data_IF_443292368611
#
_entry.id   IF_443292368611
#
_cell.length_a   1.000
_cell.length_b   1.000
_cell.length_c   1.000
_cell.angle_alpha   90.00
_cell.angle_beta   90.00
_cell.angle_gamma   90.00
#
_symmetry.space_group_name_H-M   'P 1'
#
loop_
_entity.id
_entity.type
_entity.pdbx_description
1 polymer ?
#
# COMPACT_ATOMS: atom_id res chain seq x y z
N UNK A 1 40.80 8.57 0.05
CA UNK A 1 39.61 7.56 1.00
C UNK A 1 38.62 8.34 1.36
N UNK A 2 37.78 8.39 0.32
CA UNK A 2 36.92 9.18 1.32
C UNK A 2 36.13 8.83 2.88
N UNK A 3 36.48 9.33 3.72
CA UNK A 3 36.53 9.20 5.23
C UNK A 3 34.80 8.66 5.30
N UNK A 4 34.43 7.52 5.57
CA UNK A 4 33.16 6.82 5.82
C UNK A 4 32.63 7.69 7.12
N UNK A 5 31.72 9.13 6.93
CA UNK A 5 30.99 9.92 7.91
C UNK A 5 30.87 9.08 8.87
N UNK A 6 29.53 8.02 8.79
CA UNK A 6 29.04 7.01 9.79
C UNK A 6 29.84 6.82 10.84
N UNK A 7 31.06 6.20 10.28
CA UNK A 7 32.22 5.43 11.16
C UNK A 7 32.90 6.35 12.38
N UNK A 8 32.82 7.52 12.18
CA UNK A 8 33.33 8.52 13.05
C UNK A 8 32.26 8.87 13.94
N UNK A 9 30.79 8.53 13.95
CA UNK A 9 29.82 8.91 14.97
C UNK A 9 29.47 7.72 15.47
N UNK A 10 30.38 6.44 14.86
CA UNK A 10 29.40 5.24 15.26
C UNK A 10 30.79 4.14 14.81
N UNK A 11 31.85 3.87 15.89
CA UNK A 11 33.60 3.46 15.16
C UNK A 11 33.25 2.10 15.40
N UNK A 12 31.73 1.45 15.68
CA UNK A 12 32.06 -0.35 15.38
C UNK A 12 31.93 -0.62 14.23
N UNK A 13 31.49 0.45 13.40
CA UNK A 13 30.93 -0.09 11.97
C UNK A 13 32.34 -0.51 11.35
N UNK A 14 32.38 -2.01 10.55
CA UNK A 14 33.62 -2.40 9.98
C UNK A 14 33.71 -1.23 8.29
N UNK A 15 34.72 -1.97 7.95
CA UNK A 15 34.95 -1.38 6.62
C UNK A 15 34.73 -2.53 5.60
N UNK A 16 34.62 -2.48 3.73
CA UNK A 16 34.08 -3.69 3.09
C UNK A 16 34.96 -4.67 3.09
N UNK A 17 36.47 -4.15 3.26
CA UNK A 17 37.21 -4.96 3.10
C UNK A 17 37.07 -5.95 3.99
N UNK A 18 37.06 -5.99 5.27
CA UNK A 18 36.32 -6.44 6.38
C UNK A 18 35.31 -7.38 7.06
N UNK A 19 34.53 -7.08 6.45
CA UNK A 19 32.74 -8.15 6.01
C UNK A 19 33.60 -8.81 5.16
N UNK A 20 33.79 -8.30 3.44
CA UNK A 20 34.10 -9.45 2.78
C UNK A 20 35.16 -10.42 2.96
N UNK A 21 36.02 -10.28 3.81
CA UNK A 21 37.31 -11.07 4.42
C UNK A 21 36.65 -11.84 5.20
N UNK A 22 35.45 -11.71 5.89
CA UNK A 22 34.48 -12.79 6.83
C UNK A 22 33.84 -13.34 6.07
N UNK A 23 32.75 -13.27 5.12
CA UNK A 23 32.50 -13.53 4.32
C UNK A 23 32.63 -14.01 3.39
N UNK A 24 33.52 -14.04 2.96
CA UNK A 24 34.83 -15.44 1.94
C UNK A 24 35.15 -16.78 2.78
N UNK A 25 35.47 -16.23 4.18
CA UNK A 25 35.92 -17.48 4.81
C UNK A 25 35.13 -18.11 5.94
N UNK A 26 33.81 -18.21 5.70
CA UNK A 26 33.05 -18.87 5.89
C UNK A 26 32.11 -19.49 4.08
N UNK A 27 32.45 -20.43 4.07
CA UNK A 27 31.72 -21.25 3.26
C UNK A 27 29.98 -20.75 2.93
N UNK A 28 29.46 -21.13 4.09
CA UNK A 28 27.73 -20.79 3.74
C UNK A 28 27.82 -19.06 3.54
N UNK A 29 28.59 -18.34 4.23
CA UNK A 29 28.61 -16.80 3.63
C UNK A 29 28.90 -16.77 2.80
N UNK A 30 29.78 -17.00 2.10
CA UNK A 30 30.09 -17.09 0.77
C UNK A 30 28.87 -17.19 -0.45
N UNK A 31 28.69 -18.49 -0.06
CA UNK A 31 27.45 -19.27 -1.23
C UNK A 31 26.27 -18.48 -1.28
N UNK A 32 25.92 -18.08 0.17
CA UNK A 32 24.42 -17.36 0.07
C UNK A 32 24.80 -15.46 -0.27
N UNK A 33 26.46 -15.41 -0.07
CA UNK A 33 26.37 -13.97 -0.81
C UNK A 33 25.99 -13.85 -2.06
N UNK A 34 26.93 -15.02 -2.78
CA UNK A 34 27.16 -15.03 -4.13
C UNK A 34 26.18 -15.51 -4.65
N UNK A 35 24.96 -15.99 -4.08
CA UNK A 35 23.39 -16.02 -4.44
C UNK A 35 22.45 -14.97 -5.04
N UNK A 36 23.02 -13.74 -3.93
CA UNK A 36 22.40 -12.85 -4.06
C UNK A 36 22.53 -12.08 -5.25
N UNK A 37 21.52 -10.77 -6.31
CA UNK A 37 22.42 -9.85 -7.20
C UNK A 37 23.07 -8.85 -6.95
N UNK A 38 23.87 -8.91 -7.48
CA UNK A 38 25.01 -7.34 -7.66
C UNK A 38 24.49 -5.97 -6.90
N UNK A 39 23.79 -5.59 -7.48
CA UNK A 39 22.52 -4.52 -6.66
C UNK A 39 22.34 -4.94 -5.06
N UNK A 40 21.91 -6.33 -4.52
CA UNK A 40 21.62 -6.34 -3.21
C UNK A 40 23.21 -6.70 -2.75
N UNK A 41 24.07 -7.71 -3.08
CA UNK A 41 25.18 -7.59 -2.64
C UNK A 41 25.65 -5.96 -2.21
N UNK A 42 25.39 -5.04 -3.23
CA UNK A 42 26.39 -3.87 -2.68
C UNK A 42 25.39 -3.24 -1.46
N UNK A 43 23.92 -3.24 -1.77
CA UNK A 43 23.28 -2.52 -0.61
C UNK A 43 23.57 -3.37 0.79
N UNK A 44 24.02 -4.89 0.93
CA UNK A 44 24.56 -5.15 2.31
C UNK A 44 25.28 -4.57 2.23
N UNK A 45 26.55 -4.29 1.88
CA UNK A 45 27.91 -3.85 1.83
C UNK A 45 27.64 -2.51 2.06
N UNK A 46 26.71 -1.50 1.56
CA UNK A 46 26.95 -0.35 1.55
C UNK A 46 26.21 0.12 3.19
N UNK A 47 25.23 -1.02 3.57
CA UNK A 47 24.72 -0.34 4.87
C UNK A 47 25.50 -1.26 6.39
N UNK A 48 26.22 -1.97 5.95
CA UNK A 48 27.55 -3.20 6.92
C UNK A 48 28.29 -1.85 7.10
N UNK A 49 28.80 -1.04 6.14
CA UNK A 49 30.37 -0.62 5.95
C UNK A 49 29.76 1.08 5.99
N UNK A 50 28.53 1.41 6.88
CA UNK A 50 28.38 2.84 6.75
C UNK A 50 28.55 3.93 5.76
N UNK A 51 28.89 3.48 4.52
CA UNK A 51 28.50 4.45 2.92
C UNK A 51 27.21 4.62 2.82
N UNK A 52 26.14 3.81 3.32
CA UNK A 52 24.98 4.38 3.49
C UNK A 52 24.35 3.65 5.22
N UNK A 53 23.56 4.43 5.23
CA UNK A 53 22.64 4.37 6.49
C UNK A 53 21.63 2.97 6.23
N UNK A 54 21.61 2.72 7.61
CA UNK A 54 20.74 0.96 7.75
C UNK A 54 19.23 1.33 7.52
N UNK A 55 18.80 0.57 6.12
CA UNK A 55 17.40 0.76 6.51
C UNK A 55 16.45 0.21 7.10
N UNK A 56 16.02 1.24 8.42
CA UNK A 56 15.11 0.95 8.97
C UNK A 56 14.12 0.13 9.39
N UNK A 57 13.43 0.51 8.21
CA UNK A 57 12.22 -0.24 7.95
C UNK A 57 12.69 -1.97 7.36
N UNK A 58 13.13 -2.42 7.69
CA UNK A 58 13.81 -4.00 7.51
C UNK A 58 13.01 -4.59 8.52
N UNK A 59 11.99 -5.40 8.82
CA UNK A 59 11.37 -6.11 10.19
C UNK A 59 12.30 -6.43 11.01
N UNK A 60 13.03 -6.85 10.61
CA UNK A 60 14.28 -7.58 11.45
C UNK A 60 15.09 -6.25 12.11
N UNK A 61 15.24 -5.12 11.55
CA UNK A 61 16.11 -3.86 12.48
C UNK A 61 15.12 -3.08 12.69
N UNK A 62 13.53 -2.65 12.73
CA UNK A 62 12.75 -2.48 13.06
C UNK A 62 12.31 -2.97 14.23
N UNK A 63 11.92 -4.39 14.38
CA UNK A 63 11.44 -5.05 15.59
C UNK A 63 12.63 -4.91 16.79
N UNK A 64 13.91 -4.97 16.22
CA UNK A 64 14.98 -4.71 17.39
C UNK A 64 15.08 -3.51 17.95
N UNK A 65 15.04 -2.58 17.03
CA UNK A 65 15.18 -1.08 17.23
C UNK A 65 13.59 -0.40 18.29
N UNK A 66 12.57 -1.10 18.28
CA UNK A 66 11.81 -0.85 18.33
C UNK A 66 11.06 -1.64 19.76
N UNK A 67 11.12 -2.93 19.75
CA UNK A 67 10.91 -3.47 20.96
C UNK A 67 10.88 -3.12 21.94
N UNK A 68 9.78 -2.71 22.67
CA UNK A 68 8.93 -2.46 24.02
C UNK A 68 9.65 -3.03 25.15
N UNK A 69 10.02 -4.59 25.00
CA UNK A 69 10.61 -5.59 26.25
C UNK A 69 12.01 -5.13 26.12
N UNK A 70 12.70 -4.27 25.80
CA UNK A 70 13.91 -3.63 25.48
C UNK A 70 13.95 -2.37 25.97
N UNK A 71 13.17 -1.41 25.51
CA UNK A 71 13.14 0.30 25.90
C UNK A 71 11.79 0.75 24.97
N UNK A 72 11.06 0.49 26.16
CA UNK A 72 9.67 1.04 25.55
C UNK A 72 9.32 2.31 25.30
N UNK A 73 10.25 3.09 25.49
CA UNK A 73 10.13 5.08 25.34
C UNK A 73 10.50 5.22 24.05
N UNK A 74 11.33 4.60 22.92
CA UNK A 74 11.34 4.57 22.28
C UNK A 74 10.13 4.49 21.06
N UNK A 75 9.02 3.48 21.42
CA UNK A 75 7.89 2.87 20.30
C UNK A 75 7.05 3.86 21.16
N UNK A 76 6.94 4.84 22.57
CA UNK A 76 6.14 5.32 23.39
C UNK A 76 6.56 6.71 22.87
N UNK A 77 7.68 7.12 22.60
CA UNK A 77 8.24 8.72 21.80
C UNK A 77 7.23 8.43 20.44
N UNK A 78 7.72 7.59 19.47
CA UNK A 78 7.20 7.79 18.32
C UNK A 78 5.44 8.09 18.26
N UNK A 79 4.84 6.73 19.00
CA UNK A 79 3.73 6.80 18.90
C UNK A 79 2.89 8.17 19.60
N UNK A 80 3.64 8.86 20.49
CA UNK A 80 3.29 10.03 21.56
C UNK A 80 3.22 11.03 20.51
N UNK A 81 4.54 10.96 19.71
CA UNK A 81 4.43 12.49 18.08
C UNK A 81 3.24 11.80 17.31
N UNK A 82 3.08 10.79 17.00
CA UNK A 82 2.23 10.25 15.20
C UNK A 82 0.85 10.61 16.20
N UNK A 83 0.36 10.04 17.43
CA UNK A 83 -0.81 10.44 17.96
C UNK A 83 -1.27 11.60 18.24
N UNK A 84 -0.95 12.79 18.67
CA UNK A 84 -0.29 14.09 19.23
C UNK A 84 -1.04 13.77 20.60
N UNK A 85 -0.42 12.98 21.31
CA UNK A 85 -1.37 12.58 22.95
C UNK A 85 -0.19 11.71 23.48
N UNK A 86 -0.03 11.99 24.66
CA UNK A 86 0.70 11.01 25.43
C UNK A 86 0.34 9.48 25.26
N UNK A 87 1.23 8.63 25.38
CA UNK A 87 1.19 7.34 25.05
C UNK A 87 1.99 6.54 26.17
N UNK A 88 1.73 5.31 27.00
CA UNK A 88 2.10 4.53 27.72
C UNK A 88 1.84 2.72 27.31
N UNK A 89 2.82 2.22 26.68
CA UNK A 89 2.65 0.61 26.84
C UNK A 89 2.46 0.26 27.72
N UNK A 90 1.22 -0.87 27.84
CA UNK A 90 0.97 -1.23 28.93
C UNK A 90 0.79 -3.08 28.47
N UNK A 91 1.09 -3.54 27.07
CA UNK A 91 1.05 -5.18 27.12
C UNK A 91 1.52 -4.80 25.75
N UNK A 92 1.97 -5.86 25.46
CA UNK A 92 2.56 -7.01 23.91
C UNK A 92 2.21 -7.87 24.02
N UNK A 93 1.09 -8.27 23.01
CA UNK A 93 0.69 -9.26 23.14
C UNK A 93 1.29 -10.41 22.29
N UNK A 94 1.25 -11.57 22.54
CA UNK A 94 1.78 -12.44 22.06
C UNK A 94 0.95 -12.58 20.48
N UNK A 95 2.27 -13.54 19.58
CA UNK A 95 1.61 -13.12 18.44
C UNK A 95 0.71 -14.57 18.29
N UNK A 96 -0.91 -14.34 18.26
CA UNK A 96 -1.66 -15.49 18.13
C UNK A 96 -1.42 -16.19 16.75
N UNK A 97 -1.18 -17.25 17.18
CA UNK A 97 -1.33 -18.49 15.86
C UNK A 97 -2.41 -18.37 14.67
N UNK A 98 -3.43 -17.82 14.82
CA UNK A 98 -5.00 -17.77 14.45
C UNK A 98 -5.15 -16.50 13.61
N UNK A 99 -4.27 -16.25 12.56
CA UNK A 99 -4.38 -14.77 11.73
C UNK A 99 -5.22 -15.39 10.71
N UNK A 100 -6.55 -14.45 10.24
CA UNK A 100 -7.15 -15.26 8.81
C UNK A 100 -6.51 -14.89 7.75
N UNK A 101 -4.72 -14.72 7.94
CA UNK A 101 -4.00 -14.30 6.31
C UNK A 101 -2.46 -14.63 7.37
N UNK A 102 -1.75 -15.20 6.31
CA UNK A 102 -0.50 -16.12 6.40
C UNK A 102 0.38 -14.81 5.46
N UNK A 103 -0.02 -13.51 5.40
CA UNK A 103 0.55 -12.38 4.60
C UNK A 103 1.55 -11.66 5.37
N UNK A 104 2.73 -10.88 5.08
CA UNK A 104 3.69 -10.00 5.32
C UNK A 104 4.02 -9.10 6.30
N UNK A 105 5.67 -9.35 7.01
CA UNK A 105 6.26 -8.37 7.66
C UNK A 105 5.24 -7.22 8.41
N UNK A 106 4.75 -7.65 9.32
CA UNK A 106 4.79 -6.76 10.47
C UNK A 106 5.39 -6.25 11.09
N UNK A 107 5.61 -4.85 11.48
CA UNK A 107 6.84 -4.36 12.47
C UNK A 107 5.94 -4.32 13.56
N UNK A 108 5.04 -4.46 13.56
CA UNK A 108 4.51 -3.96 15.30
C UNK A 108 3.28 -5.25 15.24
N UNK A 109 3.01 -5.76 15.92
CA UNK A 109 1.84 -6.43 16.15
C UNK A 109 0.87 -6.36 17.78
N UNK A 110 0.06 -5.80 17.97
CA UNK A 110 -0.72 -6.10 18.59
C UNK A 110 -0.46 -5.09 20.19
N UNK A 111 -0.05 -4.29 19.77
CA UNK A 111 0.47 -3.43 21.67
C UNK A 111 -0.85 -3.20 22.36
N UNK A 112 -1.07 -3.27 23.51
CA UNK A 112 -2.22 -2.82 24.06
C UNK A 112 -1.48 -1.58 24.74
N UNK A 113 -1.38 -0.04 24.64
CA UNK A 113 -1.25 1.52 25.09
C UNK A 113 -2.75 1.97 25.64
N UNK A 114 -2.03 2.60 26.95
CA UNK A 114 -2.99 3.52 27.38
C UNK A 114 -2.44 4.88 26.89
N UNK A 115 -3.59 5.90 26.66
CA UNK A 115 -3.36 7.28 26.03
C UNK A 115 -3.63 8.35 27.45
N UNK A 116 -3.86 9.61 27.08
CA UNK A 116 -3.77 10.33 28.13
C UNK A 116 -5.01 10.81 28.92
N UNK A 117 -5.62 10.60 28.64
CA UNK A 117 -7.29 10.49 29.09
C UNK A 117 -7.69 9.26 29.87
N UNK A 118 -6.73 8.30 30.10
CA UNK A 118 -6.86 7.30 30.37
C UNK A 118 -7.34 5.83 29.75
N UNK A 119 -7.78 5.79 28.27
CA UNK A 119 -8.38 5.25 27.56
C UNK A 119 -7.21 3.90 27.34
N UNK A 120 -7.87 3.03 27.17
CA UNK A 120 -6.73 1.88 26.20
C UNK A 120 -7.11 1.95 24.77
N UNK A 121 -5.86 1.75 23.95
CA UNK A 121 -6.27 1.17 22.82
C UNK A 121 -5.45 0.06 22.38
N UNK A 122 -5.80 -0.71 21.08
CA UNK A 122 -4.75 -1.68 20.79
C UNK A 122 -3.82 -0.87 18.97
N UNK A 123 -3.02 -1.32 19.19
CA UNK A 123 -1.97 -0.19 18.04
C UNK A 123 -1.00 -1.70 16.99
N UNK A 124 -1.43 -1.37 15.78
CA UNK A 124 -0.47 -2.46 15.12
C UNK A 124 -0.15 -1.41 13.93
N UNK A 125 1.04 -1.54 13.90
CA UNK A 125 2.05 -0.99 12.74
C UNK A 125 2.76 -1.68 11.51
N UNK A 126 2.57 -1.30 10.46
CA UNK A 126 2.36 -2.25 9.43
C UNK A 126 3.25 -1.69 8.29
N UNK A 127 4.15 -2.17 7.37
CA UNK A 127 5.04 -2.00 6.54
C UNK A 127 4.60 -2.47 5.09
N UNK A 128 4.29 -1.46 4.00
CA UNK A 128 3.73 -1.82 2.76
C UNK A 128 4.51 -1.31 1.66
N UNK A 129 5.42 -2.21 0.81
CA UNK A 129 5.81 -1.42 -0.19
C UNK A 129 5.49 -1.41 -1.78
N UNK A 130 4.18 -1.46 -1.90
CA UNK A 130 3.69 -1.02 -3.01
C UNK A 130 1.65 -0.98 -2.61
N UNK A 131 0.65 -0.94 -3.71
CA UNK A 131 -0.74 -0.71 -3.40
C UNK A 131 -0.89 -1.58 -2.65
N UNK A 132 -1.66 -0.67 -1.33
CA UNK A 132 -2.87 -1.32 -0.64
C UNK A 132 -3.69 -0.58 -0.13
N UNK A 133 -5.45 -2.28 -1.00
CA UNK A 133 -6.11 -1.54 -1.28
C UNK A 133 -7.16 -0.92 -0.06
N UNK A 134 -7.74 -0.35 -0.12
CA UNK A 134 -9.00 0.11 1.24
C UNK A 134 -9.62 -0.96 2.10
N UNK A 135 -9.52 -2.34 1.20
CA UNK A 135 -10.29 -3.50 1.73
C UNK A 135 -9.49 -4.18 2.34
N UNK A 136 -8.07 -3.90 1.77
CA UNK A 136 -6.85 -4.87 3.04
C UNK A 136 -6.52 -4.12 4.33
N UNK A 137 -6.70 -2.74 4.60
CA UNK A 137 -6.94 -2.07 5.61
C UNK A 137 -8.43 -2.10 6.56
N UNK A 138 -9.28 -2.41 5.68
CA UNK A 138 -10.41 -2.91 6.56
C UNK A 138 -10.39 -4.76 7.44
N UNK A 139 -9.98 -5.69 6.76
CA UNK A 139 -9.82 -7.27 7.01
C UNK A 139 -9.04 -6.69 8.21
N UNK A 140 -8.09 -5.82 8.33
CA UNK A 140 -6.88 -6.01 9.16
C UNK A 140 -7.04 -5.49 10.60
N UNK A 141 -8.13 -4.35 10.63
CA UNK A 141 -8.35 -3.93 11.47
C UNK A 141 -9.85 -4.35 12.52
N UNK A 142 -10.55 -5.10 11.21
CA UNK A 142 -11.45 -5.78 11.72
C UNK A 142 -10.83 -7.38 12.50
N UNK A 143 -9.81 -8.05 12.05
CA UNK A 143 -8.92 -9.00 12.59
C UNK A 143 -8.74 -8.68 14.26
N UNK A 144 -8.17 -7.37 13.90
CA UNK A 144 -7.86 -6.95 15.14
C UNK A 144 -8.92 -6.74 16.59
N UNK A 145 -10.13 -5.94 15.83
CA UNK A 145 -10.90 -5.48 16.62
C UNK A 145 -11.51 -7.31 16.93
N UNK A 146 -11.69 -8.00 16.14
CA UNK A 146 -12.31 -9.38 16.44
C UNK A 146 -11.20 -9.98 17.65
N UNK A 147 -9.92 -9.96 17.56
CA UNK A 147 -9.07 -10.79 18.17
C UNK A 147 -9.27 -9.88 19.55
N UNK A 148 -9.04 -8.71 19.92
CA UNK A 148 -9.53 -7.47 21.11
C UNK A 148 -11.17 -8.59 21.50
N UNK A 149 -12.21 -8.55 20.99
CA UNK A 149 -13.30 -8.79 21.14
C UNK A 149 -13.38 -10.45 21.85
N UNK A 150 -12.48 -11.43 21.15
CA UNK A 150 -12.92 -12.85 21.89
C UNK A 150 -11.97 -12.83 23.15
N UNK A 151 -10.58 -11.80 23.16
CA UNK A 151 -10.01 -11.85 24.63
C UNK A 151 -10.75 -11.37 25.34
N UNK A 152 -11.43 -10.21 25.39
CA UNK A 152 -12.14 -9.48 26.22
C UNK A 152 -13.39 -10.19 26.73
N UNK A 153 -14.42 -11.32 25.31
CA UNK A 153 -15.31 -12.36 26.15
C UNK A 153 -15.09 -12.99 26.54
N UNK A 154 -13.89 -13.94 26.46
CA UNK A 154 -13.28 -15.15 27.14
C UNK A 154 -12.82 -14.70 29.01
N UNK A 155 -12.69 -12.98 28.96
CA UNK A 155 -12.39 -12.46 30.51
C UNK A 155 -13.80 -12.09 30.81
N UNK A 156 -14.66 -12.30 30.62
CA UNK A 156 -15.83 -11.63 30.91
C UNK A 156 -16.83 -12.39 31.63
N UNK A 157 -16.59 -13.60 31.95
CA UNK A 157 -17.46 -14.63 32.81
C UNK A 157 -16.26 -14.97 33.92
N UNK A 158 -16.73 -14.31 35.08
CA UNK A 158 -16.22 -14.71 36.39
C UNK A 158 -16.00 -15.85 36.99
N UNK A 159 -14.90 -16.91 36.91
CA UNK A 159 -14.45 -17.85 37.37
C UNK A 159 -14.93 -18.72 38.18
N UNK A 160 -15.27 -18.00 39.70
CA UNK A 160 -15.91 -17.83 40.87
C UNK A 160 -17.56 -17.76 41.07
N UNK A 161 -18.31 -16.62 40.51
CA UNK A 161 -19.90 -16.35 39.94
C UNK A 161 -20.49 -17.06 39.11
N UNK A 162 -19.49 -17.36 38.02
CA UNK A 162 -20.21 -17.48 36.78
C UNK A 162 -20.81 -16.25 35.98
N UNK A 163 -20.63 -15.29 36.53
CA UNK A 163 -21.61 -13.88 36.05
C UNK A 163 -20.26 -13.58 34.95
N UNK A 164 -21.89 -13.24 33.65
CA UNK A 164 -21.25 -12.11 32.81
C UNK A 164 -21.18 -11.06 33.00
N UNK A 165 -20.00 -10.10 32.93
CA UNK A 165 -19.93 -9.06 33.14
C UNK A 165 -19.40 -8.19 31.52
N UNK A 166 -19.68 -8.88 30.50
CA UNK A 166 -19.36 -8.22 29.10
C UNK A 166 -20.18 -6.80 29.06
N UNK A 167 -19.37 -6.19 28.44
CA UNK A 167 -19.70 -5.07 27.53
C UNK A 167 -19.25 -4.39 26.37
N UNK A 168 -19.53 -4.07 25.40
CA UNK A 168 -19.27 -3.47 24.32
C UNK A 168 -18.25 -2.20 24.82
N UNK A 169 -18.90 -1.72 26.19
CA UNK A 169 -17.77 -0.48 26.69
C UNK A 169 -16.59 -0.78 26.69
N UNK A 170 -16.14 -2.55 27.07
CA UNK A 170 -14.93 -2.95 27.22
C UNK A 170 -14.14 -2.64 26.44
N UNK A 171 -14.65 -2.60 25.23
CA UNK A 171 -13.67 -2.46 23.79
C UNK A 171 -12.85 -1.73 23.46
N UNK A 172 -11.81 -1.51 23.34
CA UNK A 172 -10.89 -0.27 22.85
C UNK A 172 -10.64 -0.12 21.86
N UNK A 173 -10.28 1.34 21.72
CA UNK A 173 -10.25 1.70 20.48
C UNK A 173 -8.73 0.52 19.58
N UNK A 174 -8.58 0.64 18.51
CA UNK A 174 -7.87 -0.16 17.42
C UNK A 174 -7.58 0.89 16.58
N UNK A 175 -5.75 1.20 16.39
CA UNK A 175 -5.03 1.63 15.44
C UNK A 175 -4.56 0.81 14.72
N UNK A 176 -4.72 1.02 13.60
CA UNK A 176 -4.14 0.47 11.84
C UNK A 176 -2.92 1.39 11.73
N UNK A 177 -1.85 2.07 12.07
CA UNK A 177 -0.90 2.22 11.53
C UNK A 177 -0.14 1.81 10.19
N UNK A 178 -0.34 2.76 8.96
CA UNK A 178 0.93 1.98 7.55
C UNK A 178 1.84 2.69 7.21
N UNK A 179 2.59 2.28 6.71
CA UNK A 179 3.81 2.94 6.66
C UNK A 179 4.14 2.25 4.85
N UNK A 180 3.99 3.69 4.20
CA UNK A 180 4.11 3.49 2.73
C UNK A 180 5.33 3.46 2.48
N UNK A 181 6.19 2.77 2.01
CA UNK A 181 7.70 3.11 1.11
C UNK A 181 7.86 3.95 -0.19
N UNK A 182 6.37 3.31 -0.55
CA UNK A 182 5.81 3.80 -1.95
C UNK A 182 4.34 3.49 -1.98
N UNK A 183 3.90 5.13 -2.36
CA UNK A 183 2.55 5.28 -1.97
C UNK A 183 1.67 5.18 -2.76
N UNK A 184 0.26 4.34 -2.71
CA UNK A 184 -0.63 3.92 -3.67
C UNK A 184 -1.28 5.29 -4.42
N UNK A 185 -1.79 5.41 -5.51
CA UNK A 185 -1.96 6.10 -6.33
C UNK A 185 -3.26 7.12 -5.30
N UNK A 186 -4.49 6.33 -4.93
CA UNK A 186 -5.17 7.54 -3.66
C UNK A 186 -4.57 8.03 -3.33
N UNK A 187 -3.01 7.86 -2.40
CA UNK A 187 -2.47 8.69 -2.04
C UNK A 187 -2.10 9.85 -2.49
N UNK A 188 -1.15 9.33 -3.35
CA UNK A 188 -1.09 10.36 -4.58
C UNK A 188 -1.78 11.88 -5.14
N UNK A 189 -3.01 11.61 -5.06
CA UNK A 189 -4.16 12.26 -5.21
C UNK A 189 -4.43 13.37 -4.16
N UNK A 190 -3.72 13.56 -2.98
CA UNK A 190 -2.97 14.54 -1.59
C UNK A 190 -1.55 14.63 -1.84
N UNK A 191 -1.21 15.11 -2.77
CA UNK A 191 0.48 15.03 -2.66
C UNK A 191 0.96 16.10 -1.91
N UNK A 192 -0.16 17.40 -1.15
CA UNK A 192 0.19 17.77 0.09
C UNK A 192 0.46 17.32 1.72
N UNK A 193 -0.17 15.77 1.91
CA UNK A 193 -0.38 15.53 3.13
C UNK A 193 0.67 14.28 2.72
N UNK A 194 1.01 14.23 3.57
CA UNK A 194 2.03 12.42 3.72
C UNK A 194 1.65 12.08 5.21
N UNK A 195 0.64 12.47 5.63
CA UNK A 195 -0.39 11.66 6.82
C UNK A 195 -1.58 11.56 6.38
N UNK A 196 -2.20 10.81 6.71
CA UNK A 196 -3.95 10.88 6.53
C UNK A 196 -4.55 9.76 7.74
N UNK A 197 -5.05 10.70 8.05
CA UNK A 197 -5.87 9.76 9.35
C UNK A 197 -7.26 9.52 9.45
N UNK A 198 -8.17 8.49 9.37
CA UNK A 198 -9.49 8.51 8.97
C UNK A 198 -9.99 9.40 9.71
N UNK A 199 -11.62 9.41 9.90
CA UNK A 199 -12.28 10.14 10.13
C UNK A 199 -13.75 9.39 10.03
N UNK A 200 -14.47 9.08 10.29
CA UNK A 200 -15.97 8.27 9.93
C UNK A 200 -16.96 9.68 9.76
N UNK A 201 -18.11 9.86 9.25
CA UNK A 201 -18.90 10.24 9.16
C UNK A 201 -20.18 9.85 8.34
N UNK A 202 -20.97 9.92 8.80
CA UNK A 202 -22.65 9.73 7.95
C UNK A 202 -22.92 10.53 7.28
N UNK A 203 -23.82 10.10 6.03
CA UNK A 203 -24.08 10.98 4.78
C UNK A 203 -24.91 12.05 5.05
N UNK A 204 -26.08 11.79 6.61
CA UNK A 204 -26.44 13.12 7.15
C UNK A 204 -25.69 14.10 8.00
N UNK A 205 -24.26 13.81 7.89
CA UNK A 205 -23.35 14.30 8.28
C UNK A 205 -22.96 14.07 10.04
N UNK A 206 -23.73 13.17 10.68
CA UNK A 206 -23.46 12.85 11.97
C UNK A 206 -21.79 12.12 11.69
N UNK A 207 -21.39 12.89 13.32
CA UNK A 207 -19.99 12.14 13.28
C UNK A 207 -20.29 11.39 14.30
N UNK A 208 -19.98 10.00 14.47
CA UNK A 208 -19.82 8.90 15.26
C UNK A 208 -18.41 8.61 15.39
N UNK A 209 -18.50 8.11 17.12
CA UNK A 209 -16.45 7.65 17.40
C UNK A 209 -16.80 6.20 17.19
N UNK A 210 -15.92 5.52 15.88
CA UNK A 210 -15.85 4.16 15.44
C UNK A 210 -14.96 3.86 16.58
N UNK A 211 -15.07 2.53 16.76
CA UNK A 211 -13.83 1.73 17.88
C UNK A 211 -12.02 1.66 16.28
N UNK A 212 -12.71 1.97 15.15
CA UNK A 212 -11.13 1.38 14.26
C UNK A 212 -11.09 2.89 13.53
N UNK A 213 -9.72 2.84 14.10
CA UNK A 213 -9.26 4.55 13.45
C UNK A 213 -7.95 4.18 12.60
N UNK A 214 -7.83 4.42 11.45
CA UNK A 214 -6.71 4.08 10.17
C UNK A 214 -5.53 5.26 10.06
N UNK A 215 -4.03 5.77 10.19
CA UNK A 215 -3.26 6.36 9.87
C UNK A 215 -2.31 5.58 9.28
N UNK A 216 -2.35 6.70 7.60
CA UNK A 216 -1.48 5.95 6.52
C UNK A 216 -0.45 7.24 6.58
N UNK A 217 0.85 6.58 6.39
CA UNK A 217 2.35 7.63 6.45
C UNK A 217 2.67 7.24 5.12
N UNK A 218 2.56 8.49 4.42
CA UNK A 218 3.40 8.24 2.85
C UNK A 218 5.04 8.76 2.90
N UNK A 219 6.08 7.58 3.07
CA UNK A 219 7.04 8.48 3.34
C UNK A 219 7.73 8.29 2.11
N UNK A 220 7.62 8.37 0.64
CA UNK A 220 7.99 8.84 -0.76
C UNK A 220 7.42 10.44 -1.06
N UNK A 221 6.27 10.47 -0.39
CA UNK A 221 6.03 11.75 0.19
C UNK A 221 6.56 12.99 0.92
N UNK A 222 6.61 12.32 2.14
CA UNK A 222 7.38 12.39 3.00
C UNK A 222 8.92 13.34 2.35
N UNK A 223 9.62 11.95 1.76
CA UNK A 223 10.93 12.23 1.49
C UNK A 223 10.89 13.75 0.51
N UNK A 224 10.20 13.86 -0.40
CA UNK A 224 9.87 14.62 -1.18
C UNK A 224 10.12 15.98 -1.01
N UNK A 225 9.07 15.77 -0.17
CA UNK A 225 8.94 17.34 1.01
C UNK A 225 9.63 18.14 1.49
N UNK A 226 10.41 17.17 2.12
CA UNK A 226 11.31 17.91 3.00
C UNK A 226 13.29 17.46 2.33
N UNK A 227 12.99 17.18 1.05
CA UNK A 227 14.49 17.47 0.18
C UNK A 227 14.71 18.71 0.32
N UNK A 228 15.90 19.01 1.02
CA UNK A 228 16.22 20.53 1.53
C UNK A 228 15.99 21.37 2.84
N UNK A 229 15.05 20.89 3.14
CA UNK A 229 14.24 21.50 4.37
C UNK A 229 14.61 20.68 5.89
N UNK A 230 14.50 21.66 7.06
CA UNK A 230 15.18 21.72 8.12
C UNK A 230 14.21 20.67 8.65
N UNK A 231 14.40 19.65 9.78
CA UNK A 231 13.34 18.75 10.33
C UNK A 231 13.30 20.00 11.64
N UNK A 232 11.76 20.12 11.92
CA UNK A 232 11.97 20.97 13.34
C UNK A 232 10.82 20.24 14.47
N UNK A 233 9.95 19.45 14.09
CA UNK A 233 9.51 18.58 14.89
C UNK A 233 10.21 17.45 15.19
N UNK A 234 9.50 16.77 16.17
CA UNK A 234 10.07 15.33 16.53
C UNK A 234 9.48 14.13 15.12
N UNK A 235 8.07 14.75 15.37
CA UNK A 235 7.20 13.88 14.41
C UNK A 235 8.35 13.53 13.05
N UNK A 236 8.84 14.79 12.59
CA UNK A 236 9.10 14.63 11.16
C UNK A 236 10.91 13.99 11.57
N UNK A 237 11.39 13.96 12.48
CA UNK A 237 12.51 13.42 13.12
C UNK A 237 12.89 12.32 12.78
N UNK A 238 11.31 11.02 13.17
CA UNK A 238 10.82 9.82 13.22
C UNK A 238 10.70 9.79 11.76
N UNK A 239 9.90 10.51 10.86
CA UNK A 239 10.12 10.16 9.72
C UNK A 239 11.40 10.20 9.14
N UNK A 240 12.31 10.62 9.40
CA UNK A 240 13.79 10.85 8.69
C UNK A 240 14.75 9.63 9.17
N UNK A 241 14.27 9.00 10.64
CA UNK A 241 14.86 8.14 10.84
C UNK A 241 13.90 6.56 10.13
N UNK A 242 12.77 6.67 10.16
CA UNK A 242 12.30 5.40 9.11
C UNK A 242 12.18 5.46 7.77
N UNK A 243 12.75 6.61 7.06
CA UNK A 243 13.01 6.58 5.59
C UNK A 243 13.65 7.03 5.04
N UNK A 244 15.22 7.95 5.95
CA UNK A 244 16.48 8.24 4.98
C UNK A 244 17.93 7.49 5.52
N UNK A 245 18.44 6.97 4.35
CA UNK A 245 19.53 5.90 4.36
C UNK A 245 20.95 6.72 4.13
N UNK A 246 20.17 8.29 4.07
CA UNK A 246 21.62 8.95 3.57
C UNK A 246 22.45 9.44 4.66
N UNK A 247 23.87 9.31 4.74
CA UNK A 247 24.91 9.67 6.32
C UNK A 247 24.89 10.38 6.34
N UNK A 248 24.83 11.62 5.92
CA UNK A 248 24.42 13.21 6.19
C UNK A 248 23.48 13.99 7.11
N UNK A 249 22.49 13.23 5.97
CA UNK A 249 21.28 13.68 6.76
C UNK A 249 20.82 12.77 8.35
N UNK A 250 21.66 11.71 8.30
CA UNK A 250 21.43 10.73 9.94
C UNK A 250 22.29 11.47 10.75
N UNK A 251 23.24 12.29 10.28
CA UNK A 251 24.19 12.87 11.08
C UNK A 251 23.56 14.04 11.54
N UNK A 252 22.90 14.51 10.91
CA UNK A 252 21.87 16.01 11.11
C UNK A 252 20.98 15.79 12.38
N UNK A 253 20.08 14.38 11.36
CA UNK A 253 19.16 13.63 12.94
C UNK A 253 19.49 13.84 14.45
N UNK A 254 21.19 13.12 14.15
CA UNK A 254 21.49 12.77 15.35
C UNK A 254 22.05 14.05 16.47
N UNK A 255 22.35 14.70 15.58
CA UNK A 255 23.09 16.02 16.10
C UNK A 255 21.74 16.64 16.88
N UNK A 256 20.30 16.81 15.99
CA UNK A 256 19.66 17.80 16.07
C UNK A 256 18.33 17.27 17.40
N UNK A 257 18.41 15.77 17.31
CA UNK A 257 17.78 15.17 18.14
C UNK A 257 18.39 14.09 18.53
N UNK A 258 19.39 14.12 19.59
CA UNK A 258 20.56 12.92 20.22
C UNK A 258 19.71 11.61 20.17
N UNK A 259 18.03 11.77 20.77
CA UNK A 259 17.35 10.48 21.24
C UNK A 259 17.42 9.20 19.93
N UNK A 260 17.93 9.71 18.80
CA UNK A 260 18.05 8.86 17.27
C UNK A 260 19.65 7.96 17.58
N UNK A 261 20.98 8.56 18.33
CA UNK A 261 22.03 7.89 18.49
C UNK A 261 21.70 6.60 18.83
N UNK A 262 21.17 6.37 19.84
CA UNK A 262 21.29 5.19 20.79
C UNK A 262 20.68 4.26 19.60
N UNK A 263 19.58 4.53 18.85
CA UNK A 263 19.06 3.32 18.08
C UNK A 263 19.79 2.96 16.93
N UNK A 264 20.59 4.21 16.16
CA UNK A 264 21.26 3.65 15.02
C UNK A 264 23.04 3.11 15.84
N UNK A 265 22.94 2.93 16.89
CA UNK A 265 23.88 2.35 17.61
C UNK A 265 23.90 1.08 17.95
N UNK A 266 22.23 0.94 18.44
CA UNK A 266 21.39 -0.71 18.65
C UNK A 266 22.00 -1.31 17.10
N UNK A 267 21.48 -0.40 16.26
CA UNK A 267 21.39 -0.83 14.68
C UNK A 267 23.30 -1.84 14.16
N UNK A 268 23.95 -0.74 14.22
CA UNK A 268 25.30 -1.17 13.76
C UNK A 268 25.97 -1.84 14.47
N UNK A 269 25.35 -1.95 15.67
CA UNK A 269 26.21 -3.14 16.73
C UNK A 269 25.68 -4.58 16.42
N UNK A 270 24.36 -4.67 15.79
CA UNK A 270 24.16 -5.89 15.36
C UNK A 270 24.84 -6.05 13.89
N UNK A 271 25.08 -5.34 13.00
CA UNK A 271 26.17 -5.50 12.06
C UNK A 271 27.32 -6.17 12.46
N UNK A 272 27.60 -6.38 13.13
CA UNK A 272 29.13 -6.78 13.60
C UNK A 272 28.77 -8.16 13.70
N UNK A 273 27.51 -8.99 13.28
CA UNK A 273 27.35 -10.09 13.31
C UNK A 273 26.83 -10.63 11.93
N UNK A 274 28.18 -10.50 10.76
CA UNK A 274 27.96 -10.47 9.71
C UNK A 274 26.93 -11.33 9.29
N UNK A 275 27.12 -12.86 9.59
CA UNK A 275 25.92 -14.14 9.37
C UNK A 275 24.59 -13.78 9.68
N UNK A 276 24.82 -13.45 11.12
CA UNK A 276 22.84 -13.36 11.24
C UNK A 276 22.37 -12.16 10.73
N UNK A 277 23.61 -11.09 10.29
CA UNK A 277 22.56 -9.79 9.38
C UNK A 277 22.62 -10.36 7.61
N UNK A 278 22.98 -11.46 7.08
CA UNK A 278 22.93 -12.22 6.02
C UNK A 278 21.39 -12.31 6.24
N UNK A 279 21.46 -13.66 7.52
CA UNK A 279 20.55 -14.50 7.23
C UNK A 279 18.87 -12.91 7.04
N UNK A 280 18.99 -12.37 7.97
CA UNK A 280 18.11 -11.51 8.11
C UNK A 280 17.87 -10.62 6.84
N UNK A 281 18.86 -9.85 6.45
CA UNK A 281 19.23 -9.43 4.90
C UNK A 281 18.13 -10.57 3.34
N UNK A 282 18.74 -12.05 4.03
CA UNK A 282 18.01 -12.63 3.13
C UNK A 282 16.40 -13.13 3.17
N UNK A 283 15.97 -13.28 4.52
CA UNK A 283 14.72 -12.52 4.77
C UNK A 283 13.73 -11.47 4.16
N UNK A 284 14.52 -10.21 4.49
CA UNK A 284 13.56 -9.28 3.89
C UNK A 284 13.56 -9.04 2.30
N UNK A 285 14.85 -9.94 1.25
CA UNK A 285 14.60 -9.97 0.24
C UNK A 285 13.84 -10.97 -0.03
N UNK A 286 13.40 -11.96 0.43
CA UNK A 286 12.30 -13.15 0.40
C UNK A 286 10.80 -12.53 0.73
N UNK A 287 10.82 -11.43 1.33
CA UNK A 287 9.56 -10.90 1.85
C UNK A 287 8.95 -9.88 0.55
N UNK A 288 10.42 -9.11 0.24
CA UNK A 288 10.07 -8.18 -0.91
C UNK A 288 9.71 -8.86 -1.97
N UNK A 289 9.88 -9.98 -2.34
CA UNK A 289 9.66 -11.02 -3.17
C UNK A 289 8.38 -11.32 -3.66
N UNK A 290 8.26 -11.64 -2.40
CA UNK A 290 6.82 -12.12 -2.25
C UNK A 290 5.33 -11.05 -2.73
N UNK A 291 5.95 -10.37 -2.09
CA UNK A 291 5.05 -8.85 -2.04
C UNK A 291 5.20 -8.26 -3.20
N UNK A 292 6.47 -8.31 -4.15
CA UNK A 292 6.16 -7.52 -5.78
C UNK A 292 5.36 -9.14 -6.42
N UNK A 293 5.48 -9.99 -6.25
CA UNK A 293 4.31 -11.04 -6.87
C UNK A 293 3.28 -10.96 -6.76
N UNK A 294 2.59 -10.57 -5.93
CA UNK A 294 1.48 -10.27 -5.06
C UNK A 294 1.04 -9.53 -5.64
N UNK A 295 1.82 -8.02 -5.48
CA UNK A 295 1.41 -6.89 -6.01
C UNK A 295 0.84 -6.50 -7.71
N UNK A 296 1.79 -7.72 -8.63
CA UNK A 296 1.64 -7.90 -9.85
C UNK A 296 0.69 -8.86 -9.75
N UNK A 297 0.10 -10.02 -9.27
CA UNK A 297 -0.86 -10.30 -9.75
C UNK A 297 -2.25 -9.21 -9.38
N UNK A 298 -2.06 -8.62 -8.20
CA UNK A 298 -3.37 -8.11 -7.48
C UNK A 298 -3.56 -7.06 -9.18
N UNK A 299 -2.45 -5.54 -9.43
CA UNK A 299 -2.51 -4.96 -10.47
C UNK A 299 -3.24 -5.44 -12.01
N UNK A 300 -2.42 -6.61 -11.85
CA UNK A 300 -2.70 -7.71 -13.76
C UNK A 300 -4.18 -7.93 -13.42
N UNK A 301 -4.73 -8.15 -12.21
CA UNK A 301 -6.54 -8.90 -12.24
C UNK A 301 -7.03 -7.21 -12.36
N UNK A 302 -7.00 -6.25 -12.06
CA UNK A 302 -7.11 -4.96 -12.14
C UNK A 302 -7.28 -4.76 -13.61
N UNK A 303 -6.17 -4.56 -14.35
CA UNK A 303 -6.42 -4.02 -15.33
C UNK A 303 -7.04 -5.10 -16.08
N UNK A 304 -6.87 -6.55 -16.04
CA UNK A 304 -8.02 -7.57 -17.39
C UNK A 304 -9.47 -7.16 -16.61
N UNK A 305 -10.07 -6.56 -15.71
CA UNK A 305 -11.13 -6.02 -15.04
C UNK A 305 -11.67 -5.42 -16.10
N UNK A 306 -10.50 -3.91 -15.91
CA UNK A 306 -10.72 -2.67 -16.76
C UNK A 306 -11.32 -3.25 -18.05
N UNK A 307 -10.31 -3.83 -18.92
CA UNK A 307 -10.30 -4.55 -20.14
C UNK A 307 -11.75 -4.96 -20.78
N UNK A 308 -12.04 -6.10 -19.77
CA UNK A 308 -13.69 -6.86 -19.61
C UNK A 308 -14.53 -5.79 -19.45
N UNK A 309 -14.26 -4.94 -18.98
CA UNK A 309 -15.45 -3.81 -18.58
C UNK A 309 -15.84 -2.86 -20.10
N UNK A 310 -14.44 -2.71 -20.69
CA UNK A 310 -14.34 -1.52 -22.12
C UNK A 310 -14.88 -2.95 -22.86
N UNK A 311 -14.46 -3.95 -23.41
CA UNK A 311 -14.93 -5.03 -24.00
C UNK A 311 -16.10 -5.16 -24.15
N UNK A 312 -17.04 -5.46 -22.97
CA UNK A 312 -18.64 -5.33 -22.95
C UNK A 312 -19.10 -4.00 -23.05
N UNK A 313 -18.75 -3.00 -22.57
CA UNK A 313 -19.02 -1.92 -23.70
C UNK A 313 -19.21 -1.91 -24.92
N UNK A 314 -17.91 -2.31 -25.90
CA UNK A 314 -17.76 -2.29 -27.39
C UNK A 314 -18.14 -3.10 -27.88
N UNK A 315 -18.55 -4.16 -27.17
CA UNK A 315 -19.57 -5.37 -27.73
C UNK A 315 -20.95 -4.81 -27.50
N UNK A 316 -21.50 -4.45 -26.91
CA UNK A 316 -22.64 -3.68 -27.06
C UNK A 316 -23.09 -2.51 -27.50
N UNK A 317 -21.64 -1.75 -28.15
CA UNK A 317 -21.61 -0.43 -28.82
C UNK A 317 -21.69 -0.84 -30.27
N UNK A 318 -21.36 -2.38 -30.38
CA UNK A 318 -21.42 -2.83 -32.16
C UNK A 318 -22.71 -3.64 -31.85
N UNK A 319 -23.23 -4.50 -31.12
CA UNK A 319 -24.48 -4.81 -31.57
C UNK A 319 -26.07 -3.70 -31.44
N UNK A 320 -25.63 -2.88 -31.06
CA UNK A 320 -26.39 -1.94 -31.42
C UNK A 320 -26.11 -1.03 -32.94
N UNK A 321 -25.07 -0.75 -33.19
CA UNK A 321 -24.76 -0.27 -34.59
C UNK A 321 -24.84 -0.84 -35.42
N UNK A 322 -24.88 -2.81 -35.42
CA UNK A 322 -25.25 -3.75 -36.76
C UNK A 322 -26.71 -3.40 -36.80
N UNK A 323 -27.76 -3.45 -35.24
CA UNK A 323 -29.07 -3.63 -35.26
C UNK A 323 -29.49 -2.06 -36.34
N UNK A 324 -28.69 -1.09 -36.23
CA UNK A 324 -29.09 0.16 -36.86
C UNK A 324 -28.91 -0.28 -38.22
N UNK A 325 -27.72 -0.80 -38.67
CA UNK A 325 -27.42 -1.47 -39.90
C UNK A 325 -28.38 -2.03 -40.44
N UNK A 326 -29.03 -3.12 -40.08
CA UNK A 326 -30.10 -3.78 -40.17
C UNK A 326 -31.06 -4.07 -40.87
N UNK A 327 -31.57 -2.73 -39.84
CA UNK A 327 -32.51 -1.89 -39.85
C UNK A 327 -32.46 -0.33 -41.22
N UNK A 328 -31.47 -0.24 -41.70
CA UNK A 328 -31.10 0.29 -42.76
C UNK A 328 -30.88 0.09 -44.19
N UNK A 329 -30.28 -1.63 -43.60
CA UNK A 329 -30.63 -2.21 -44.99
C UNK A 329 -32.04 -2.27 -45.23
N UNK A 330 -33.00 -3.08 -44.30
CA UNK A 330 -34.14 -3.08 -44.45
C UNK A 330 -34.95 -1.86 -45.31
N UNK A 331 -34.75 -0.79 -44.56
CA UNK A 331 -35.50 0.15 -45.74
C UNK A 331 -34.99 0.66 -47.07
N UNK A 332 -33.84 0.74 -47.35
CA UNK A 332 -33.30 0.45 -48.33
C UNK A 332 -34.46 -0.46 -49.17
N UNK A 333 -34.38 -1.78 -49.06
CA UNK A 333 -34.75 -2.89 -49.74
C UNK A 333 -36.03 -2.46 -49.92
N UNK A 334 -36.56 -1.72 -48.81
CA UNK A 334 -38.24 -1.50 -49.41
C UNK A 334 -38.06 -0.44 -50.57
N UNK A 335 -37.94 0.76 -50.29
CA UNK A 335 -37.23 1.92 -51.11
C UNK A 335 -37.13 1.28 -52.52
N UNK A 336 -35.86 0.50 -53.15
CA UNK A 336 -36.16 -0.41 -53.84
C UNK A 336 -36.68 -0.93 -54.74
N UNK A 337 -37.72 -1.80 -53.86
CA UNK A 337 -39.13 -2.09 -54.36
C UNK A 337 -40.08 -1.00 -54.62
N UNK A 338 -40.09 0.29 -54.17
CA UNK A 338 -41.28 1.11 -54.42
C UNK A 338 -40.60 1.60 -55.46
N UNK A 339 -39.14 1.82 -55.66
CA UNK A 339 -38.61 2.39 -57.24
C UNK A 339 -39.23 1.78 -58.16
N UNK A 340 -39.32 0.36 -58.38
CA UNK A 340 -39.47 -0.88 -59.37
C UNK A 340 -40.54 -0.64 -59.88
N UNK A 341 -41.89 -0.72 -58.75
CA UNK A 341 -42.99 -0.69 -58.99
C UNK A 341 -43.91 0.65 -59.71
N UNK A 342 -42.66 1.67 -59.04
CA UNK A 342 -42.90 3.55 -59.61
C UNK A 342 -42.39 3.08 -61.24
N UNK A 343 -41.39 2.65 -61.80
CA UNK A 343 -40.77 2.42 -63.04
C UNK A 343 -42.07 1.74 -63.42
N UNK A 344 -42.21 0.49 -63.14
CA UNK A 344 -42.93 -0.17 -64.00
C UNK A 344 -44.31 0.49 -64.42
N UNK A 345 -45.12 1.50 -63.38
CA UNK A 345 -46.25 2.37 -63.85
C UNK A 345 -45.85 3.57 -64.58
N UNK A 346 -44.45 4.46 -64.51
CA UNK A 346 -44.02 5.35 -65.51
C UNK A 346 -44.28 4.65 -66.92
N UNK A 347 -43.30 3.16 -67.22
CA UNK A 347 -43.69 2.55 -68.20
C UNK A 347 -44.21 2.01 -69.06
N UNK A 348 -45.97 1.89 -68.10
CA UNK A 348 -47.37 1.26 -68.29
C UNK A 348 -47.73 2.71 -68.90
N UNK A 349 -47.95 4.05 -68.36
CA UNK A 349 -48.17 5.59 -68.63
C UNK A 349 -47.34 6.19 -69.79
N UNK A 350 -46.17 5.74 -69.94
CA UNK A 350 -45.60 5.92 -71.32
C UNK A 350 -46.18 5.23 -72.53
N UNK A 351 -46.48 4.05 -72.57
CA UNK A 351 -46.75 3.31 -73.41
C UNK A 351 -48.42 3.71 -73.67
N UNK A 352 -48.79 4.36 -72.81
CA UNK A 352 -50.41 5.33 -72.86
C UNK A 352 -50.23 6.49 -73.95
N UNK A 353 -49.89 6.86 -73.37
CA UNK A 353 -48.94 8.04 -74.34
C UNK A 353 -49.09 7.75 -75.37
N UNK A 354 -48.16 7.46 -75.69
CA UNK A 354 -47.86 7.01 -77.01
C UNK A 354 -49.03 6.49 -77.58
N UNK A 355 -49.60 5.88 -77.28
CA UNK A 355 -50.61 5.37 -78.11
C UNK A 355 -51.66 6.26 -78.46
N UNK A 356 -51.93 6.89 -77.56
CA UNK A 356 -53.06 7.99 -77.14
C UNK A 356 -52.60 9.28 -78.30
N UNK A 357 -51.17 9.06 -78.59
CA UNK A 357 -50.41 10.47 -79.16
C UNK A 357 -50.86 9.98 -81.10
N UNK A 358 -50.73 8.27 -81.14
CA UNK A 358 -51.35 7.93 -82.32
C UNK A 358 -52.40 7.57 -82.64
N UNK A 359 -53.15 7.80 -81.72
CA UNK A 359 -54.66 8.00 -81.90
C UNK A 359 -55.50 9.05 -82.40
N UNK A 360 -54.64 10.13 -81.71
CA UNK A 360 -54.70 12.03 -82.17
C UNK A 360 -54.27 12.35 -83.10
N UNK A 361 -52.78 11.65 -83.75
CA UNK A 361 -52.19 11.91 -85.06
C UNK A 361 -53.06 10.66 -86.17
N UNK A 362 -54.09 10.07 -86.18
CA UNK A 362 -54.68 9.70 -86.71
C UNK A 362 -55.67 10.19 -87.40
N UNK A 363 -56.94 10.93 -86.18
CA UNK A 363 -57.77 11.45 -86.38
C UNK A 363 -57.62 13.10 -87.01
N UNK A 364 -56.60 13.66 -86.57
CA UNK A 364 -56.14 14.64 -87.31
C UNK A 364 -55.58 14.65 -88.84
N UNK A 365 -55.55 13.78 -89.21
CA UNK A 365 -55.36 12.70 -90.78
C UNK A 365 -56.69 12.73 -91.52
N UNK A 366 -58.38 13.05 -90.81
CA UNK A 366 -58.93 12.76 -91.31
C UNK A 366 -59.98 14.14 -91.30
#
# INVERSE_FOLDING_TARGET
MATNLLKSYFPMIQSREEILQRIYTNPRMQQLFESWTVLQQKEFLDFCSGARGIKVLYDSFFKEVMNPEYDPARLESFLTALLNRKVRIKEVLPNDSTRLSDESSLLITDIIVELEDGSLANIEVQKIGYAFPGARCACYSSDMLLRQYKRVRQRSIDSVTGRDTFSYRNISKVYLIVLYEKSPDELKKCPDHWIHRSKVSFDSGLSMDLLQDYIFISLDIFRSKMHNKKVTTLLEAWMIFLSIDDPDEIIRLITSFPQFKPMYETLYQMCRNVENIMGFFSEELREMDRNTVRYMIDELQKEVDVQNATIAENTAVIAEMNATIAEKESLIAEKDSALAEKDSLLSKSAATIAALQAELSRLKNL
#
